data_IF_050200828817
#
_entry.id   IF_050200828817
#
_cell.length_a   1.000
_cell.length_b   1.000
_cell.length_c   1.000
_cell.angle_alpha   90.00
_cell.angle_beta   90.00
_cell.angle_gamma   90.00
#
_symmetry.space_group_name_H-M   'P 1'
#
loop_
_entity.id
_entity.type
_entity.pdbx_description
1 polymer ?
#
# COMPACT_ATOMS: atom_id res chain seq x y z
N UNK A 1 -12.92 1.63 -0.62
CA UNK A 1 -12.25 2.20 -0.62
C UNK A 1 -12.65 2.84 0.56
N UNK A 2 -13.68 3.77 1.21
CA UNK A 2 -13.82 3.94 2.26
C UNK A 2 -13.48 3.81 3.72
N UNK A 3 -14.20 2.44 3.88
CA UNK A 3 -13.59 1.76 5.09
C UNK A 3 -12.06 1.26 5.32
N UNK A 4 -11.31 0.67 4.31
CA UNK A 4 -10.60 0.00 4.02
C UNK A 4 -8.72 1.03 4.02
N UNK A 5 -9.47 2.10 3.38
CA UNK A 5 -8.71 3.42 3.12
C UNK A 5 -9.04 4.98 3.66
N UNK A 6 -9.71 5.18 3.70
CA UNK A 6 -10.13 6.47 4.24
C UNK A 6 -10.34 6.76 5.50
N UNK A 7 -11.35 5.62 6.31
CA UNK A 7 -11.48 5.47 7.73
C UNK A 7 -9.97 4.95 8.67
N UNK A 8 -9.48 4.24 7.78
CA UNK A 8 -8.12 3.73 8.04
C UNK A 8 -6.77 4.79 8.51
N UNK A 9 -6.25 5.29 7.78
CA UNK A 9 -5.69 6.55 6.91
C UNK A 9 -6.06 7.66 7.86
N UNK A 10 -7.62 7.89 8.26
CA UNK A 10 -7.91 9.20 8.88
C UNK A 10 -7.93 8.74 10.54
N UNK A 11 -7.58 8.15 11.06
CA UNK A 11 -7.94 7.12 11.92
C UNK A 11 -7.43 8.31 12.96
N UNK A 12 -6.03 8.66 13.52
CA UNK A 12 -5.47 9.54 14.33
C UNK A 12 -6.90 10.88 14.13
N UNK A 13 -7.03 11.68 12.67
CA UNK A 13 -7.62 12.61 12.73
C UNK A 13 -8.80 12.63 13.81
N UNK A 14 -9.55 11.17 13.88
CA UNK A 14 -10.97 11.32 14.31
C UNK A 14 -10.91 10.63 15.78
N UNK A 15 -9.09 10.82 16.04
CA UNK A 15 -9.00 10.87 17.58
C UNK A 15 -8.73 11.75 18.55
N UNK A 16 -8.40 12.88 17.19
CA UNK A 16 -8.23 14.08 17.82
C UNK A 16 -9.09 15.09 17.65
N UNK A 17 -10.27 14.38 17.28
CA UNK A 17 -11.93 15.22 16.88
C UNK A 17 -11.55 16.42 15.61
N UNK A 18 -10.93 15.91 14.63
CA UNK A 18 -11.04 16.83 13.94
C UNK A 18 -12.41 17.17 12.67
N UNK A 19 -13.17 17.93 12.96
CA UNK A 19 -14.20 18.57 12.33
C UNK A 19 -14.37 17.95 11.12
N UNK A 20 -13.55 18.59 10.29
CA UNK A 20 -13.18 18.21 8.68
C UNK A 20 -13.20 16.70 8.64
N UNK A 21 -12.70 16.09 9.02
CA UNK A 21 -12.90 14.06 9.14
C UNK A 21 -13.79 13.79 9.30
N UNK A 22 -14.40 13.95 10.37
CA UNK A 22 -15.89 13.75 10.38
C UNK A 22 -17.00 14.28 9.64
N UNK A 23 -17.23 15.70 9.22
CA UNK A 23 -17.63 16.51 8.58
C UNK A 23 -17.72 15.18 6.74
N UNK A 24 -16.54 14.58 6.22
CA UNK A 24 -15.76 14.49 5.29
C UNK A 24 -17.02 12.80 5.46
N UNK A 25 -16.69 12.28 6.28
CA UNK A 25 -17.10 11.02 6.19
C UNK A 25 -18.88 11.08 6.78
N UNK A 26 -19.40 12.21 7.12
CA UNK A 26 -20.65 11.75 7.46
C UNK A 26 -21.33 12.58 6.04
N UNK A 27 -20.89 12.87 5.04
CA UNK A 27 -21.28 13.55 4.00
C UNK A 27 -21.48 12.43 2.95
N UNK A 28 -19.73 11.61 3.14
CA UNK A 28 -19.93 10.58 1.93
C UNK A 28 -20.95 9.49 2.89
N UNK A 29 -21.18 9.48 4.02
CA UNK A 29 -22.02 8.19 4.04
C UNK A 29 -23.77 8.73 4.12
N UNK A 30 -24.02 9.66 3.90
CA UNK A 30 -25.48 10.72 3.85
C UNK A 30 -25.51 9.91 2.31
N UNK A 31 -24.87 11.11 1.21
CA UNK A 31 -25.02 10.42 0.05
C UNK A 31 -24.78 9.25 -0.06
N UNK A 32 -24.28 7.94 0.12
CA UNK A 32 -23.96 6.32 0.20
C UNK A 32 -24.89 6.10 0.04
N UNK A 33 -26.17 6.76 1.36
CA UNK A 33 -27.42 5.64 1.75
C UNK A 33 -28.15 5.89 0.72
N UNK A 34 -28.70 7.63 0.76
CA UNK A 34 -29.31 8.17 -0.38
C UNK A 34 -28.94 7.56 -1.77
N UNK A 35 -27.88 7.44 -2.16
CA UNK A 35 -27.88 6.29 -3.58
C UNK A 35 -27.94 4.87 -3.53
N UNK A 36 -28.05 4.69 -2.50
CA UNK A 36 -28.43 3.24 -1.81
C UNK A 36 -29.63 2.63 -1.91
N UNK A 37 -30.77 3.90 -1.50
CA UNK A 37 -31.89 3.52 -1.07
C UNK A 37 -32.97 2.86 -2.12
N UNK A 38 -32.73 2.59 -3.26
CA UNK A 38 -33.55 2.05 -4.12
C UNK A 38 -32.90 0.25 -3.88
N UNK A 39 -31.85 0.58 -3.58
CA UNK A 39 -31.17 -1.20 -3.72
C UNK A 39 -31.31 -0.98 -2.24
N UNK A 40 -31.43 -0.85 -1.14
CA UNK A 40 -31.27 -1.40 0.50
C UNK A 40 -32.27 -0.66 0.63
N UNK A 41 -33.43 -0.30 0.91
CA UNK A 41 -34.43 0.32 1.40
C UNK A 41 -34.25 0.11 2.81
N UNK A 42 -34.66 -0.79 3.35
CA UNK A 42 -34.50 -0.64 5.07
C UNK A 42 -33.07 -0.14 5.36
N UNK A 43 -31.83 -0.74 5.13
CA UNK A 43 -30.52 -0.36 5.19
C UNK A 43 -30.12 0.86 5.02
N UNK A 44 -30.47 1.67 4.17
CA UNK A 44 -30.45 2.89 4.23
C UNK A 44 -30.98 3.55 4.76
N UNK A 45 -32.43 3.31 5.04
CA UNK A 45 -33.60 3.89 6.16
C UNK A 45 -32.90 4.16 7.14
N UNK A 46 -32.66 3.06 7.94
CA UNK A 46 -31.92 3.17 9.28
C UNK A 46 -30.73 3.60 9.76
N UNK A 47 -29.59 3.57 8.71
CA UNK A 47 -28.62 4.35 8.94
C UNK A 47 -28.69 5.89 8.60
N UNK A 48 -29.64 6.14 7.79
CA UNK A 48 -29.45 8.18 7.26
C UNK A 48 -30.23 8.46 8.21
N UNK A 49 -31.57 7.88 9.15
CA UNK A 49 -32.36 8.69 10.41
C UNK A 49 -31.37 8.61 11.16
N UNK A 50 -30.40 7.61 11.37
CA UNK A 50 -29.34 7.98 12.33
C UNK A 50 -28.56 8.96 12.44
N UNK A 51 -27.83 9.02 11.06
CA UNK A 51 -27.03 10.09 10.87
C UNK A 51 -27.67 11.42 11.07
N UNK A 52 -28.70 11.71 10.00
CA UNK A 52 -29.61 12.55 9.91
C UNK A 52 -30.12 13.43 10.91
N UNK A 53 -30.86 12.40 11.93
CA UNK A 53 -32.39 12.81 12.28
C UNK A 53 -33.67 13.16 11.56
N UNK A 54 -33.20 12.85 9.95
CA UNK A 54 -34.60 13.56 9.64
C UNK A 54 -35.62 11.87 9.21
N UNK A 55 -36.83 12.66 8.57
CA UNK A 55 -38.16 11.51 8.63
C UNK A 55 -37.70 10.09 7.77
N UNK A 56 -36.96 10.17 6.63
CA UNK A 56 -37.16 9.20 6.17
C UNK A 56 -35.59 9.61 4.57
N UNK A 57 -34.86 8.68 4.32
CA UNK A 57 -34.50 8.78 3.07
C UNK A 57 -34.90 8.66 2.03
N UNK A 58 -36.12 8.28 1.88
CA UNK A 58 -37.00 7.87 0.73
C UNK A 58 -37.72 8.97 0.25
N UNK A 59 -37.69 10.23 1.43
CA UNK A 59 -38.64 11.53 1.12
C UNK A 59 -37.61 12.50 0.49
N UNK A 60 -35.90 12.40 0.34
CA UNK A 60 -35.24 12.85 0.04
C UNK A 60 -35.17 13.18 -1.76
N UNK A 61 -34.87 13.69 -2.30
CA UNK A 61 -34.37 13.61 -3.77
C UNK A 61 -33.30 13.21 -4.00
N UNK A 62 -33.05 12.34 -5.18
CA UNK A 62 -31.13 11.66 -5.64
C UNK A 62 -30.35 12.69 -5.60
N UNK A 63 -28.91 12.44 -4.74
CA UNK A 63 -28.00 13.07 -4.55
C UNK A 63 -27.59 13.61 -6.07
N UNK A 64 -27.31 15.27 -6.05
CA UNK A 64 -26.71 15.54 -7.52
C UNK A 64 -25.36 15.92 -6.90
N UNK A 65 -24.42 15.63 -7.80
CA UNK A 65 -23.07 15.88 -7.74
C UNK A 65 -22.65 17.57 -7.50
N UNK A 66 -21.60 17.85 -6.68
CA UNK A 66 -21.53 19.13 -6.77
C UNK A 66 -20.35 19.19 -7.44
N UNK A 67 -20.16 20.14 -8.48
CA UNK A 67 -19.00 20.32 -9.19
C UNK A 67 -18.10 20.70 -8.76
N UNK A 68 -18.04 21.67 -7.46
CA UNK A 68 -16.99 22.06 -6.96
C UNK A 68 -16.04 21.24 -6.08
N UNK A 69 -16.96 19.79 -5.97
CA UNK A 69 -16.04 18.74 -4.96
C UNK A 69 -15.55 17.68 -6.40
N UNK A 70 -15.71 18.11 -7.72
CA UNK A 70 -15.42 17.11 -8.37
C UNK A 70 -13.22 17.13 -9.02
N UNK A 71 -12.66 16.57 -8.31
CA UNK A 71 -11.79 16.80 -8.68
C UNK A 71 -10.61 15.58 -9.11
N UNK A 72 -10.86 15.14 -10.75
CA UNK A 72 -10.39 14.17 -11.41
C UNK A 72 -8.76 13.69 -11.37
N UNK A 73 -7.87 14.76 -11.37
CA UNK A 73 -6.67 14.93 -10.73
C UNK A 73 -6.33 14.71 -9.22
N UNK A 74 -6.63 14.57 -8.84
CA UNK A 74 -6.63 14.44 -7.41
C UNK A 74 -7.01 12.77 -6.58
N UNK A 75 -8.22 12.41 -7.60
CA UNK A 75 -8.61 10.96 -8.06
C UNK A 75 -7.79 10.09 -8.06
N UNK A 76 -7.05 10.58 -9.35
CA UNK A 76 -6.44 10.06 -9.98
C UNK A 76 -5.28 10.18 -9.36
N UNK A 77 -4.65 10.54 -8.72
CA UNK A 77 -3.07 10.85 -7.68
C UNK A 77 -3.21 9.97 -6.65
N UNK A 78 -4.15 9.84 -6.41
CA UNK A 78 -5.00 8.89 -4.80
C UNK A 78 -5.07 7.68 -5.42
N UNK A 79 -5.82 6.95 -6.78
CA UNK A 79 -5.48 6.04 -6.88
C UNK A 79 -4.13 4.94 -7.11
N UNK A 80 -3.40 5.99 -7.87
CA UNK A 80 -1.92 5.63 -7.95
C UNK A 80 -1.18 5.44 -6.04
N UNK A 81 -1.35 6.53 -5.80
CA UNK A 81 -0.66 6.23 -4.18
C UNK A 81 -1.20 4.66 -3.23
N UNK A 82 -2.31 4.84 -3.66
CA UNK A 82 -2.94 3.32 -3.82
C UNK A 82 -2.34 1.86 -4.42
N UNK A 83 -2.09 2.16 -5.62
CA UNK A 83 -1.39 1.44 -6.16
C UNK A 83 0.24 0.97 -5.62
N UNK A 84 0.70 2.08 -5.62
CA UNK A 84 2.02 2.24 -4.83
C UNK A 84 2.40 1.33 -3.36
N UNK A 85 1.46 1.68 -2.66
CA UNK A 85 1.09 1.18 -1.14
C UNK A 85 0.94 -0.19 -1.45
N UNK A 86 -0.20 -0.68 -2.40
CA UNK A 86 -0.23 -2.16 -2.64
C UNK A 86 1.08 -2.87 -3.08
N UNK A 87 1.99 -2.35 -4.58
CA UNK A 87 2.81 -3.08 -5.04
C UNK A 87 3.78 -2.90 -3.85
N UNK A 88 3.99 -1.99 -2.74
CA UNK A 88 5.22 -2.06 -1.65
C UNK A 88 5.03 -3.36 -0.54
N UNK A 89 3.53 -3.15 -0.17
CA UNK A 89 3.25 -4.33 0.80
C UNK A 89 3.16 -5.38 -0.42
N UNK A 90 3.30 -5.86 -1.80
CA UNK A 90 3.45 -6.96 -2.23
C UNK A 90 5.11 -7.48 -2.41
N UNK A 91 5.75 -6.22 -2.62
CA UNK A 91 7.28 -6.57 -2.19
C UNK A 91 7.43 -7.09 -1.14
N UNK A 92 7.15 -6.50 0.13
CA UNK A 92 7.59 -6.72 1.58
C UNK A 92 6.74 -8.07 1.90
N UNK A 93 5.81 -8.89 0.99
CA UNK A 93 5.21 -10.04 1.47
C UNK A 93 6.39 -10.86 0.81
N UNK A 94 6.50 -10.85 0.05
CA UNK A 94 7.44 -11.45 -1.04
C UNK A 94 8.52 -11.43 -0.84
N UNK A 95 9.57 -11.02 0.09
CA UNK A 95 10.50 -11.12 0.49
C UNK A 95 10.37 -11.04 2.09
N UNK A 96 9.72 -11.80 2.35
CA UNK A 96 8.82 -12.20 3.63
C UNK A 96 9.36 -10.87 5.10
N UNK A 97 9.53 -9.68 4.55
CA UNK A 97 9.56 -8.31 5.21
C UNK A 97 8.27 -8.01 6.59
N UNK A 98 8.02 -8.23 7.06
CA UNK A 98 6.92 -7.48 8.56
C UNK A 98 6.63 -6.39 8.52
N UNK A 99 5.74 -6.04 8.29
CA UNK A 99 4.78 -5.19 7.78
C UNK A 99 5.13 -3.46 9.11
N UNK A 100 5.42 -4.17 10.20
CA UNK A 100 5.74 -3.68 11.13
C UNK A 100 7.33 -3.32 11.32
N UNK A 101 7.93 -4.13 10.54
CA UNK A 101 9.02 -3.51 10.65
C UNK A 101 9.97 -2.35 10.07
N UNK A 102 10.51 -1.09 10.69
CA UNK A 102 10.25 0.14 9.31
C UNK A 102 11.52 -0.48 8.31
N UNK A 103 11.18 0.04 7.58
CA UNK A 103 12.56 0.08 6.67
C UNK A 103 12.80 1.70 6.39
N UNK A 104 14.38 1.98 5.60
CA UNK A 104 14.85 3.36 5.64
C UNK A 104 14.06 3.71 4.30
N UNK A 105 13.89 3.62 3.23
CA UNK A 105 13.50 4.28 2.31
C UNK A 105 12.03 3.80 1.19
N UNK A 106 11.72 4.23 0.50
CA UNK A 106 10.79 3.87 -0.60
C UNK A 106 11.01 4.96 -1.66
N UNK A 107 11.95 4.66 -2.89
CA UNK A 107 11.84 5.65 -4.04
C UNK A 107 10.50 5.36 -4.74
N UNK A 108 10.16 6.32 -5.50
CA UNK A 108 9.31 6.03 -6.64
C UNK A 108 9.22 7.19 -7.26
N UNK A 109 9.38 6.02 -8.75
CA UNK A 109 9.74 6.75 -10.15
C UNK A 109 8.68 7.10 -10.95
N UNK A 110 8.09 8.10 -11.46
CA UNK A 110 6.97 8.62 -11.77
C UNK A 110 6.82 9.77 -13.25
N UNK A 111 7.09 9.70 -14.09
CA UNK A 111 6.57 10.60 -15.13
C UNK A 111 6.17 11.81 -14.29
N UNK A 112 4.57 11.68 -13.03
CA UNK A 112 3.88 12.47 -12.52
C UNK A 112 4.29 13.16 -11.14
N UNK A 113 5.22 12.77 -11.03
CA UNK A 113 5.88 12.35 -9.27
C UNK A 113 5.38 13.46 -8.77
N UNK A 114 5.38 14.65 -9.12
CA UNK A 114 5.18 16.29 -8.76
C UNK A 114 3.86 16.25 -8.06
N UNK A 115 2.47 15.48 -8.30
CA UNK A 115 1.35 15.23 -8.82
C UNK A 115 1.35 14.19 -7.23
N UNK A 116 2.55 13.74 -6.52
CA UNK A 116 2.21 12.56 -5.41
C UNK A 116 3.29 13.09 -4.44
N UNK A 117 3.70 14.23 -4.64
CA UNK A 117 4.76 14.41 -3.67
C UNK A 117 3.84 14.91 -2.44
N UNK A 118 2.93 15.10 -2.15
CA UNK A 118 2.05 16.08 -1.26
C UNK A 118 1.45 14.94 -0.15
N UNK A 119 1.80 13.71 -0.81
CA UNK A 119 1.10 12.03 -0.21
C UNK A 119 2.60 11.64 0.23
N UNK A 120 3.54 11.89 0.74
CA UNK A 120 4.93 11.30 0.71
C UNK A 120 4.69 10.66 2.26
N UNK A 121 4.16 11.92 3.26
CA UNK A 121 3.95 11.14 4.64
C UNK A 121 2.91 9.75 4.70
N UNK A 122 1.62 10.35 3.74
CA UNK A 122 0.76 8.58 3.52
C UNK A 122 1.38 7.60 3.20
N UNK A 123 2.00 7.89 2.42
CA UNK A 123 2.96 6.42 1.62
C UNK A 123 3.60 6.14 2.99
N UNK A 124 4.33 7.04 3.59
CA UNK A 124 5.52 6.21 4.11
C UNK A 124 4.73 6.08 5.64
N UNK A 125 3.61 6.38 5.91
CA UNK A 125 3.27 5.62 6.99
C UNK A 125 2.26 4.44 6.60
N UNK A 126 1.87 4.15 5.35
CA UNK A 126 1.34 3.06 5.02
C UNK A 126 2.42 2.05 4.86
N UNK A 127 3.24 2.60 4.20
CA UNK A 127 4.85 1.63 3.80
C UNK A 127 5.34 0.94 5.19
N UNK A 128 5.43 1.86 5.77
CA UNK A 128 6.32 1.82 7.30
C UNK A 128 7.54 2.24 6.76
N UNK A 129 7.71 2.94 6.28
CA UNK A 129 9.51 3.68 5.64
C UNK A 129 9.35 4.95 6.09
N UNK A 130 10.80 5.33 6.53
CA UNK A 130 11.25 6.56 6.88
C UNK A 130 11.07 7.35 6.23
N UNK A 131 11.24 7.33 5.22
CA UNK A 131 11.65 8.80 3.62
C UNK A 131 11.24 7.87 2.82
N UNK A 132 10.21 8.65 2.16
CA UNK A 132 9.32 8.24 0.09
C UNK A 132 10.72 9.46 -0.21
N UNK A 133 10.90 9.27 -1.31
CA UNK A 133 11.92 9.75 -2.13
C UNK A 133 11.37 9.72 -3.70
N UNK A 134 10.83 10.79 -4.39
CA UNK A 134 10.23 10.67 -5.63
C UNK A 134 11.66 11.04 -7.05
N UNK A 135 11.21 10.70 -7.82
CA UNK A 135 12.22 10.91 -9.06
C UNK A 135 11.77 10.83 -10.52
N UNK A 136 11.56 11.15 -11.39
CA UNK A 136 11.65 11.58 -12.83
C UNK A 136 12.16 9.87 -13.36
N UNK A 137 11.43 9.58 -14.14
CA UNK A 137 12.03 8.25 -14.55
C UNK A 137 13.37 8.25 -15.39
N UNK A 138 13.96 9.32 -15.93
CA UNK A 138 15.48 9.84 -16.31
C UNK A 138 16.23 10.42 -15.19
N UNK A 139 16.15 10.70 -14.43
CA UNK A 139 16.91 11.40 -13.23
C UNK A 139 17.05 10.00 -12.08
N UNK A 140 16.44 8.92 -12.49
CA UNK A 140 16.43 7.78 -10.85
C UNK A 140 17.57 7.22 -11.26
N UNK A 141 18.46 7.04 -12.29
CA UNK A 141 19.68 6.18 -12.53
C UNK A 141 19.66 4.94 -12.08
N UNK A 142 18.27 4.10 -12.76
CA UNK A 142 17.70 2.97 -12.85
C UNK A 142 17.79 2.18 -14.10
N UNK A 143 18.27 0.94 -14.41
CA UNK A 143 18.11 -0.02 -15.52
C UNK A 143 16.85 -0.52 -15.94
N UNK A 144 15.89 -0.03 -16.03
CA UNK A 144 14.85 -0.61 -17.01
C UNK A 144 14.73 -1.83 -18.15
N UNK A 145 14.54 -2.92 -17.71
CA UNK A 145 14.67 -3.68 -18.75
C UNK A 145 13.18 -4.61 -19.18
N UNK A 146 13.02 -4.27 -20.07
CA UNK A 146 11.94 -5.18 -20.69
C UNK A 146 11.81 -6.57 -21.04
N UNK A 147 11.52 -7.38 -20.80
CA UNK A 147 11.12 -8.99 -21.21
C UNK A 147 9.95 -9.38 -21.85
N UNK A 148 10.43 -9.83 -22.86
CA UNK A 148 9.28 -10.59 -24.03
C UNK A 148 9.15 -11.73 -23.53
N UNK A 149 7.68 -12.46 -23.37
CA UNK A 149 7.71 -13.87 -22.92
C UNK A 149 7.08 -14.30 -23.79
N UNK A 150 7.39 -15.49 -24.54
CA UNK A 150 6.58 -16.09 -25.82
C UNK A 150 5.68 -17.20 -24.90
N UNK A 151 4.45 -17.32 -25.48
CA UNK A 151 3.86 -18.49 -25.37
C UNK A 151 3.34 -19.04 -26.27
N UNK A 152 4.00 -20.26 -27.04
CA UNK A 152 3.93 -20.99 -27.91
C UNK A 152 2.79 -22.01 -27.86
N UNK A 153 2.25 -22.33 -26.67
CA UNK A 153 0.43 -22.61 -26.68
C UNK A 153 -0.40 -22.01 -27.25
N UNK A 154 -0.49 -20.77 -27.32
CA UNK A 154 -1.47 -19.73 -28.02
C UNK A 154 -1.06 -19.54 -29.23
N UNK A 155 -0.12 -19.92 -29.59
CA UNK A 155 0.41 -19.81 -31.33
C UNK A 155 -0.55 -20.06 -32.09
N UNK A 156 -0.72 -19.70 -33.54
CA UNK A 156 -1.40 -20.50 -34.26
C UNK A 156 -0.97 -21.51 -35.06
N UNK A 157 -1.45 -22.43 -36.11
CA UNK A 157 -0.58 -23.33 -36.50
C UNK A 157 0.74 -22.71 -37.38
N UNK A 158 0.18 -21.70 -38.16
CA UNK A 158 1.38 -20.69 -38.88
C UNK A 158 2.25 -20.13 -37.93
N UNK A 159 2.18 -19.31 -36.75
CA UNK A 159 3.45 -18.89 -35.93
C UNK A 159 4.09 -19.90 -35.56
N UNK A 160 3.35 -20.99 -34.90
CA UNK A 160 4.01 -21.97 -34.51
C UNK A 160 4.98 -22.89 -35.11
N UNK A 161 5.04 -22.83 -37.00
CA UNK A 161 6.16 -23.14 -37.30
C UNK A 161 7.48 -21.89 -37.42
N UNK A 162 7.23 -20.95 -37.21
CA UNK A 162 8.90 -19.72 -36.57
C UNK A 162 8.86 -19.84 -35.16
N UNK A 163 8.04 -20.73 -34.49
CA UNK A 163 8.63 -20.84 -32.83
C UNK A 163 10.09 -20.64 -32.81
N UNK A 164 10.98 -21.20 -33.37
CA UNK A 164 12.62 -21.08 -33.53
C UNK A 164 13.10 -19.82 -33.79
N UNK A 165 12.15 -19.14 -34.73
CA UNK A 165 13.03 -18.10 -35.07
C UNK A 165 12.54 -16.89 -34.12
N UNK A 166 11.34 -17.34 -33.62
CA UNK A 166 10.47 -15.85 -32.46
C UNK A 166 11.57 -15.71 -31.24
N UNK A 167 11.55 -17.60 -30.65
CA UNK A 167 12.56 -17.39 -30.05
C UNK A 167 14.10 -16.64 -30.39
N UNK A 168 15.03 -16.86 -31.18
CA UNK A 168 15.91 -15.83 -31.78
C UNK A 168 15.80 -14.51 -31.79
N UNK A 169 14.50 -14.42 -32.24
CA UNK A 169 13.98 -12.91 -32.32
C UNK A 169 14.01 -12.25 -31.01
N UNK A 170 13.14 -12.64 -30.11
CA UNK A 170 13.29 -12.54 -28.50
C UNK A 170 14.61 -12.29 -27.78
N UNK A 171 15.89 -13.30 -28.57
CA UNK A 171 16.87 -13.92 -27.46
C UNK A 171 18.01 -12.30 -28.09
N UNK A 172 17.73 -11.52 -29.51
CA UNK A 172 18.46 -10.84 -29.66
C UNK A 172 17.82 -9.24 -29.62
N UNK A 173 16.89 -9.43 -29.31
CA UNK A 173 15.59 -7.99 -28.56
C UNK A 173 15.28 -7.36 -30.15
N UNK A 174 14.94 -8.23 -31.11
CA UNK A 174 14.60 -8.13 -32.15
C UNK A 174 13.10 -8.05 -32.04
N UNK A 175 12.54 -7.17 -31.43
CA UNK A 175 11.11 -7.17 -31.29
C UNK A 175 10.50 -5.51 -30.52
N UNK A 176 9.35 -5.06 -30.76
CA UNK A 176 8.76 -3.66 -30.83
C UNK A 176 7.27 -3.93 -29.95
N UNK A 177 7.33 -3.48 -29.00
CA UNK A 177 5.54 -3.00 -28.67
C UNK A 177 4.61 -2.08 -28.78
N UNK A 178 3.90 -2.16 -29.55
CA UNK A 178 2.87 -1.25 -29.99
C UNK A 178 1.96 -1.25 -30.21
N UNK A 179 0.65 -0.60 -29.26
CA UNK A 179 -0.53 -0.65 -29.70
C UNK A 179 -0.94 -1.85 -28.48
N UNK A 180 -0.20 -2.23 -27.91
CA UNK A 180 -0.76 -4.10 -27.14
C UNK A 180 0.00 -4.95 -28.59
N UNK A 181 0.24 -4.88 -29.58
CA UNK A 181 1.15 -5.89 -30.34
C UNK A 181 2.12 -6.15 -30.48
N UNK A 182 2.67 -7.31 -30.45
CA UNK A 182 4.56 -7.56 -30.38
C UNK A 182 4.95 -7.93 -31.95
N UNK A 183 5.11 -7.20 -32.53
CA UNK A 183 5.85 -6.74 -34.10
C UNK A 183 7.59 -7.76 -33.76
N UNK A 184 7.78 -8.17 -34.94
CA UNK A 184 9.15 -9.17 -34.63
C UNK A 184 9.64 -8.62 -36.17
N UNK A 185 10.29 -7.64 -36.76
CA UNK A 185 10.39 -7.09 -37.89
C UNK A 185 11.87 -8.34 -39.15
N UNK A 186 12.50 -8.68 -37.73
CA UNK A 186 12.71 -10.31 -38.49
C UNK A 186 12.42 -11.51 -38.73
N UNK A 187 11.05 -11.78 -38.23
CA UNK A 187 10.44 -12.65 -38.57
C UNK A 187 9.40 -12.38 -39.80
N UNK A 188 9.30 -13.17 -40.64
CA UNK A 188 8.10 -12.80 -41.86
C UNK A 188 7.17 -13.99 -41.90
N UNK A 189 5.71 -14.15 -41.82
CA UNK A 189 5.14 -14.69 -41.64
C UNK A 189 4.03 -13.59 -42.95
N UNK A 190 3.83 -14.77 -44.01
CA UNK A 190 3.20 -14.14 -45.82
C UNK A 190 3.71 -13.51 -46.16
N UNK A 191 5.49 -12.63 -46.06
CA UNK A 191 5.90 -11.57 -46.72
C UNK A 191 5.33 -10.33 -46.20
N UNK A 192 4.81 -10.20 -44.77
CA UNK A 192 5.15 -9.44 -44.22
C UNK A 192 5.53 -9.95 -42.43
N UNK A 193 6.28 -8.62 -41.59
CA UNK A 193 6.68 -8.72 -39.98
C UNK A 193 5.60 -9.89 -39.57
N UNK A 194 6.11 -10.10 -38.98
CA UNK A 194 5.22 -11.11 -37.97
C UNK A 194 4.56 -10.53 -36.77
N UNK A 195 3.48 -10.17 -36.56
CA UNK A 195 2.75 -9.55 -35.27
C UNK A 195 2.11 -10.57 -34.70
N UNK A 196 2.46 -10.80 -33.16
CA UNK A 196 1.95 -11.40 -31.92
C UNK A 196 0.95 -10.59 -31.33
N UNK A 197 -0.36 -11.24 -31.07
CA UNK A 197 -1.83 -10.38 -30.29
C UNK A 197 -2.09 -11.59 -29.69
N UNK A 198 -2.83 -10.45 -28.13
CA UNK A 198 -3.56 -11.37 -27.14
C UNK A 198 -2.49 -12.31 -26.13
N UNK A 199 -3.06 -13.59 -26.20
CA UNK A 199 -2.55 -14.41 -25.18
C UNK A 199 -0.87 -14.71 -25.85
N UNK A 200 -1.12 -14.80 -26.89
CA UNK A 200 0.37 -15.08 -27.93
C UNK A 200 1.98 -14.86 -26.96
N UNK A 201 1.84 -13.44 -26.41
CA UNK A 201 2.73 -13.43 -25.59
C UNK A 201 2.51 -12.54 -24.51
N UNK A 202 3.40 -11.88 -23.52
CA UNK A 202 3.52 -11.08 -22.51
C UNK A 202 4.85 -10.26 -22.38
N UNK A 203 4.61 -9.32 -21.90
CA UNK A 203 5.27 -8.09 -21.79
C UNK A 203 5.39 -8.04 -20.13
N UNK A 204 6.92 -7.99 -19.05
CA UNK A 204 7.13 -7.60 -18.07
C UNK A 204 8.00 -7.05 -17.98
N UNK A 205 8.07 -5.68 -17.60
CA UNK A 205 9.04 -4.49 -17.43
C UNK A 205 10.06 -5.07 -15.88
N UNK A 206 10.59 -4.93 -15.90
CA UNK A 206 11.91 -4.97 -14.66
C UNK A 206 12.70 -4.16 -14.15
N UNK A 207 13.08 -3.74 -12.85
CA UNK A 207 13.89 -2.35 -12.55
C UNK A 207 15.04 -3.47 -11.81
N UNK A 208 16.85 -3.01 -12.46
CA UNK A 208 17.47 -3.36 -11.89
C UNK A 208 18.02 -2.49 -10.47
N UNK A 209 17.32 -3.29 -9.62
CA UNK A 209 17.60 -2.93 -7.99
C UNK A 209 18.78 -3.33 -8.17
N UNK A 210 19.78 -2.04 -6.46
CA UNK A 210 21.03 -2.64 -6.47
C UNK A 210 21.04 -3.89 -5.35
N UNK A 211 21.89 -3.96 -4.43
CA UNK A 211 21.68 -4.75 -3.77
C UNK A 211 21.47 -4.47 -2.26
N UNK A 212 20.33 -5.26 -1.58
CA UNK A 212 19.83 -4.69 -0.61
C UNK A 212 18.42 -3.96 -0.93
N UNK A 213 18.30 -3.90 -2.15
CA UNK A 213 16.85 -3.43 -2.53
C UNK A 213 16.14 -4.20 -3.16
N UNK A 214 14.59 -4.16 -3.77
CA UNK A 214 13.89 -5.13 -4.48
C UNK A 214 12.70 -3.65 -4.85
N UNK A 215 12.56 -4.23 -6.51
CA UNK A 215 11.45 -2.78 -7.26
C UNK A 215 10.51 -4.15 -7.63
N UNK A 216 9.59 -3.13 -7.95
CA UNK A 216 8.23 -3.76 -8.59
C UNK A 216 7.66 -1.94 -9.81
N UNK A 217 7.08 -2.54 -10.85
CA UNK A 217 6.75 -2.02 -12.20
C UNK A 217 4.87 -2.04 -12.02
N UNK A 218 4.26 -0.62 -11.67
CA UNK A 218 3.06 -0.73 -11.48
C UNK A 218 2.43 -0.85 -13.33
N UNK A 219 1.21 -1.19 -13.66
CA UNK A 219 0.84 -1.13 -14.50
C UNK A 219 0.49 0.43 -15.32
N UNK A 220 1.21 1.35 -14.37
CA UNK A 220 0.69 3.21 -14.71
C UNK A 220 2.35 3.32 -15.76
N UNK A 221 3.25 2.11 -15.43
CA UNK A 221 4.33 2.47 -15.52
C UNK A 221 5.62 3.26 -14.52
N UNK A 222 4.84 3.58 -13.27
CA UNK A 222 5.17 4.08 -12.12
C UNK A 222 6.49 2.94 -11.38
N UNK A 223 7.49 3.26 -11.27
CA UNK A 223 8.02 2.47 -10.20
C UNK A 223 8.11 2.43 -8.98
N UNK A 224 8.51 1.23 -8.18
CA UNK A 224 8.79 1.38 -6.63
C UNK A 224 9.86 0.31 -6.48
N UNK A 225 10.68 1.15 -5.81
CA UNK A 225 11.82 0.86 -5.21
C UNK A 225 11.99 0.62 -3.57
N UNK A 226 12.13 -0.45 -2.75
CA UNK A 226 11.76 -0.54 -1.56
C UNK A 226 13.11 -1.15 -0.91
N UNK A 227 14.08 -0.06 -0.30
CA UNK A 227 15.39 -0.30 0.31
C UNK A 227 14.66 -1.87 1.68
N UNK A 228 15.35 -2.48 1.51
CA UNK A 228 15.21 -3.81 2.50
C UNK A 228 16.37 -3.97 3.57
N UNK A 229 17.47 -2.89 3.44
CA UNK A 229 18.54 -3.19 4.51
C UNK A 229 18.30 -2.55 6.03
N UNK A 230 18.04 -3.77 6.66
CA UNK A 230 18.02 -3.07 7.95
C UNK A 230 19.00 -2.76 8.87
N UNK A 231 19.23 -1.76 9.49
CA UNK A 231 20.22 -1.00 10.35
C UNK A 231 19.80 -1.23 11.51
N UNK A 232 20.77 -1.35 12.31
CA UNK A 232 20.66 -1.91 14.24
C UNK A 232 19.25 -1.09 15.03
N UNK A 233 18.93 0.48 14.21
CA UNK A 233 18.17 1.26 14.82
C UNK A 233 16.90 0.86 14.36
N UNK A 234 16.51 0.49 12.74
CA UNK A 234 15.57 0.12 12.94
C UNK A 234 15.48 -1.17 13.09
N UNK A 235 15.94 -2.20 13.25
CA UNK A 235 15.55 -3.49 14.14
C UNK A 235 15.14 -3.33 15.46
N UNK A 236 15.59 -2.35 16.18
CA UNK A 236 15.42 -1.74 17.83
C UNK A 236 13.92 -1.12 17.95
N UNK A 237 13.82 -0.61 16.53
CA UNK A 237 12.43 0.37 16.24
C UNK A 237 11.03 -1.11 16.06
N UNK A 238 11.62 -1.57 15.19
CA UNK A 238 10.73 -3.10 14.78
C UNK A 238 10.50 -4.03 16.38
N UNK A 239 11.46 -4.48 17.01
CA UNK A 239 11.07 -4.29 18.08
C UNK A 239 10.26 -4.17 18.65
N UNK A 240 10.53 -2.96 19.22
CA UNK A 240 9.74 -2.09 19.73
C UNK A 240 7.85 -2.07 19.59
N UNK A 241 7.70 -1.69 18.47
CA UNK A 241 6.47 -1.90 17.85
C UNK A 241 5.53 -3.23 17.91
N UNK A 242 6.97 -4.79 18.12
CA UNK A 242 6.18 -5.88 18.32
C UNK A 242 5.81 -5.66 19.90
N UNK A 243 6.98 -5.26 20.62
CA UNK A 243 6.24 -5.34 22.17
C UNK A 243 5.09 -4.41 22.11
N UNK A 244 4.84 -3.35 21.95
CA UNK A 244 3.64 -2.12 21.67
C UNK A 244 2.24 -3.03 21.20
N UNK A 245 2.67 -4.30 20.28
CA UNK A 245 1.69 -5.25 19.72
C UNK A 245 1.20 -6.41 20.82
N UNK A 246 2.35 -6.54 21.26
CA UNK A 246 1.81 -7.82 22.52
C UNK A 246 1.20 -6.81 23.55
N UNK A 247 1.69 -5.56 24.11
CA UNK A 247 0.73 -4.86 25.18
C UNK A 247 -0.39 -4.92 24.43
N UNK A 248 -0.75 -4.57 23.78
CA UNK A 248 -2.10 -4.16 23.17
C UNK A 248 -2.93 -5.40 22.94
N UNK A 249 -2.46 -6.83 22.80
CA UNK A 249 -3.24 -7.99 22.55
C UNK A 249 -3.43 -8.39 24.42
N UNK A 250 -2.58 -8.33 25.11
CA UNK A 250 -2.62 -7.65 26.39
C UNK A 250 -3.68 -7.00 27.25
N UNK A 251 -3.84 -5.78 26.62
CA UNK A 251 -4.50 -5.46 26.84
C UNK A 251 -6.67 -5.58 26.57
N UNK A 252 -6.51 -5.87 25.58
CA UNK A 252 -7.75 -6.45 25.22
C UNK A 252 -7.77 -8.00 25.62
N UNK A 253 -6.96 -8.72 26.30
CA UNK A 253 -7.05 -10.17 26.91
C UNK A 253 -7.58 -9.87 28.61
N UNK A 254 -7.00 -8.98 29.01
CA UNK A 254 -7.41 -8.20 30.37
C UNK A 254 -8.54 -7.67 30.24
N UNK A 255 -9.41 -7.27 29.11
CA UNK A 255 -10.64 -6.69 29.20
C UNK A 255 -10.61 -5.09 29.27
N UNK A 256 -9.61 -4.85 29.40
CA UNK A 256 -9.21 -2.99 29.04
C UNK A 256 -10.00 -2.18 27.94
N UNK A 257 -10.63 -1.08 28.57
CA UNK A 257 -11.15 -0.10 27.19
C UNK A 257 -10.18 0.56 26.66
N UNK A 258 -10.39 0.95 25.45
CA UNK A 258 -9.01 1.34 24.69
C UNK A 258 -8.29 2.81 24.92
N UNK A 259 -9.50 3.27 25.94
CA UNK A 259 -8.69 4.69 26.48
C UNK A 259 -8.08 4.36 27.98
N UNK A 260 -8.22 3.20 28.66
CA UNK A 260 -7.67 3.38 29.68
C UNK A 260 -6.11 2.95 30.07
N UNK A 261 -5.80 4.10 31.03
CA UNK A 261 -4.18 4.07 31.13
C UNK A 261 -3.96 2.83 32.03
N UNK A 262 -2.78 2.44 31.78
CA UNK A 262 -2.11 1.21 32.29
C UNK A 262 -0.68 1.73 33.13
N UNK A 263 -0.54 0.80 34.27
CA UNK A 263 0.99 0.47 34.56
C UNK A 263 1.55 -0.38 33.37
N UNK A 264 2.65 -0.66 33.04
CA UNK A 264 3.03 -1.31 32.31
C UNK A 264 4.34 -2.26 32.92
N UNK A 265 4.56 -3.57 32.97
CA UNK A 265 5.34 -4.37 33.44
C UNK A 265 6.20 -5.32 32.16
N UNK A 266 7.34 -5.24 31.51
CA UNK A 266 8.17 -6.11 30.48
C UNK A 266 8.71 -6.56 30.82
N UNK A 267 9.17 -8.04 30.49
CA UNK A 267 10.21 -8.98 30.83
C UNK A 267 10.81 -9.25 29.13
N UNK A 268 12.09 -8.26 28.68
CA UNK A 268 12.33 -8.57 27.59
C UNK A 268 13.20 -9.57 27.62
N UNK A 269 13.98 -10.29 25.98
CA UNK A 269 15.20 -10.69 26.14
C UNK A 269 16.82 -9.86 26.66
N UNK A 270 17.48 -9.95 27.18
CA UNK A 270 18.90 -9.15 27.72
C UNK A 270 19.36 -8.99 26.55
N UNK A 271 19.59 -9.11 25.22
CA UNK A 271 20.28 -8.26 24.13
C UNK A 271 19.03 -7.58 23.92
N UNK A 272 17.62 -7.34 23.89
CA UNK A 272 16.95 -6.46 23.74
C UNK A 272 16.19 -5.37 24.74
N UNK A 273 17.06 -5.27 25.73
CA UNK A 273 16.81 -4.03 26.78
C UNK A 273 17.03 -2.70 26.49
N UNK A 274 18.26 -2.72 25.57
CA UNK A 274 18.24 -1.49 24.91
C UNK A 274 17.37 -1.38 23.89
N UNK A 275 17.03 -1.68 23.24
CA UNK A 275 16.37 -1.33 22.25
C UNK A 275 14.89 -0.93 22.65
N UNK A 276 14.38 -1.80 23.61
CA UNK A 276 13.18 -1.51 24.60
C UNK A 276 13.39 0.29 25.28
N UNK A 277 14.35 0.43 25.81
CA UNK A 277 14.85 1.70 26.64
C UNK A 277 14.84 2.78 25.87
N UNK A 278 15.22 2.18 24.33
CA UNK A 278 15.96 3.50 23.86
C UNK A 278 14.74 4.04 22.63
N UNK A 279 12.99 3.02 22.56
CA UNK A 279 11.97 3.14 22.50
C UNK A 279 10.99 3.80 23.52
N UNK A 280 11.46 3.55 24.70
CA UNK A 280 10.38 3.51 25.51
C UNK A 280 9.30 4.59 25.91
N UNK A 281 9.94 5.78 25.40
CA UNK A 281 8.66 7.24 25.05
C UNK A 281 7.46 6.61 23.85
N UNK A 282 8.21 6.22 23.06
CA UNK A 282 6.87 5.77 22.31
C UNK A 282 5.97 4.50 22.48
N UNK A 283 6.50 3.59 23.24
CA UNK A 283 6.30 1.92 23.55
C UNK A 283 5.01 3.05 24.80
N UNK A 284 5.55 3.81 25.62
CA UNK A 284 3.99 4.45 26.56
C UNK A 284 3.18 5.15 26.19
N UNK A 285 3.87 6.01 24.86
CA UNK A 285 2.44 6.61 24.07
C UNK A 285 1.59 5.81 23.36
N UNK A 286 1.63 5.08 22.72
CA UNK A 286 1.00 3.87 22.45
C UNK A 286 0.44 2.56 22.58
N UNK A 287 0.67 2.64 24.20
CA UNK A 287 -0.10 1.42 24.78
C UNK A 287 -0.52 2.41 25.94
N UNK A 288 -0.49 3.63 25.87
CA UNK A 288 -1.14 4.72 27.30
C UNK A 288 -0.83 4.55 28.64
N UNK A 289 0.59 3.74 28.36
CA UNK A 289 1.00 3.69 29.91
C UNK A 289 1.62 5.06 30.51
N UNK A 290 1.24 5.06 32.10
CA UNK A 290 1.88 6.13 32.88
C UNK A 290 3.16 5.71 33.23
N UNK A 291 3.32 4.01 33.98
CA UNK A 291 4.53 3.68 33.96
C UNK A 291 4.76 2.84 33.31
N UNK A 292 6.51 2.81 33.06
CA UNK A 292 7.16 1.48 32.46
C UNK A 292 7.80 1.07 33.17
N UNK A 293 8.15 -0.34 33.22
CA UNK A 293 9.32 -1.10 33.79
C UNK A 293 9.60 -1.94 33.46
N UNK A 294 11.02 -2.51 32.83
CA UNK A 294 11.45 -3.17 32.07
C UNK A 294 12.72 -3.79 33.02
N UNK A 295 12.63 -5.41 32.08
CA UNK A 295 13.85 -6.13 33.20
C UNK A 295 14.01 -7.26 32.22
N UNK A 296 15.26 -8.05 32.33
CA UNK A 296 15.92 -8.63 31.48
C UNK A 296 15.25 -10.11 31.91
N UNK A 297 14.93 -10.70 30.69
CA UNK A 297 14.57 -12.42 31.22
C UNK A 297 14.81 -13.14 30.26
N UNK A 298 14.23 -14.07 29.27
CA UNK A 298 14.41 -15.15 28.82
C UNK A 298 13.52 -15.29 27.31
N UNK A 299 12.50 -14.53 27.49
CA UNK A 299 11.23 -13.79 26.32
C UNK A 299 10.58 -13.10 26.75
N UNK A 300 10.27 -12.08 26.16
CA UNK A 300 9.27 -11.08 26.19
C UNK A 300 7.89 -12.11 26.54
N UNK A 301 7.30 -11.20 28.08
CA UNK A 301 6.44 -11.48 28.38
C UNK A 301 5.99 -9.92 29.21
N UNK A 302 4.58 -9.32 29.02
CA UNK A 302 3.68 -8.61 29.36
C UNK A 302 3.00 -8.49 30.47
N UNK A 303 2.86 -7.80 31.47
CA UNK A 303 1.64 -7.52 31.96
C UNK A 303 1.18 -6.01 32.49
N UNK A 304 0.11 -6.07 32.12
CA UNK A 304 -0.88 -4.70 32.36
C UNK A 304 -1.67 -4.60 33.81
N UNK A 305 -1.38 -3.19 34.13
CA UNK A 305 -2.56 -3.23 35.02
C UNK A 305 -3.28 -1.91 35.05
N UNK A 306 -4.44 -1.82 35.23
CA UNK A 306 -5.34 -0.61 35.20
C UNK A 306 -4.79 0.08 36.25
N UNK A 307 -4.43 1.54 35.97
CA UNK A 307 -4.31 2.37 36.77
C UNK A 307 -5.09 3.14 37.41
#
# INVERSE_FOLDING_TARGET
VLTNWYVRTQRQRFWDEDGAAFDTLYTALVTLMELAAPLLPLLSEEIWRGLTGGESVHLTDFPVIDEAVDAPELVAAMDEVRSIVSAAHALRKTHQLRVRQPLASLLVVSENFAALEPFADLIASEVNVKSVVFSAPQDSGLSVRTELALNPRAFDPAVRKLTSQLFKAQKSGEWEVVDGECRFPSVELDGAPLVLTGDMFSVSTSVDAAEGQVADVLASGTFVVLDTELTPELEAEGYARDVVRAVQDERKNAGLHIADRIDLSLTVPSDHVADVEAWRDMIAAETLALSLEVEAGDKLQVRVAKH
#
